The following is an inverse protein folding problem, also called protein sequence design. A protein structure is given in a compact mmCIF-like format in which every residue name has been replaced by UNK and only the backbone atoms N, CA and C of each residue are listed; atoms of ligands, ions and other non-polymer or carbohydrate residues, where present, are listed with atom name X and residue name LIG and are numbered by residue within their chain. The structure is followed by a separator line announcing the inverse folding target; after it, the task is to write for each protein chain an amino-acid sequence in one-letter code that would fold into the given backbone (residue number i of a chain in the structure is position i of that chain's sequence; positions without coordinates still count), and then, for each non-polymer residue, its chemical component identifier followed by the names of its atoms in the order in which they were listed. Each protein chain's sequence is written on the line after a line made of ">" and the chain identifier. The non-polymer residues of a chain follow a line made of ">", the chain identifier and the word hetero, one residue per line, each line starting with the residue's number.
data_IF_449914338362
#
_entry.id   IF_449914338362
#
_cell.length_a   1.000
_cell.length_b   1.000
_cell.length_c   1.000
_cell.angle_alpha   90.00
_cell.angle_beta   90.00
_cell.angle_gamma   90.00
#
_symmetry.space_group_name_H-M   'P 1'
#
loop_
_entity.id
_entity.type
_entity.pdbx_description
1 polymer ?
#
# COMPACT_ATOMS: atom_id res chain seq x y z
N UNK A 1 -2.55 22.27 15.07
CA UNK A 1 -0.60 21.36 14.21
C UNK A 1 -1.54 20.21 13.83
N UNK A 2 -2.81 19.32 14.52
CA UNK A 2 -2.73 18.15 13.81
C UNK A 2 -3.77 18.00 12.67
N UNK A 3 -4.59 19.25 12.29
CA UNK A 3 -5.81 19.74 11.46
C UNK A 3 -4.76 20.10 9.82
N UNK A 4 -4.21 20.87 10.36
CA UNK A 4 -3.05 20.98 9.23
C UNK A 4 -2.24 19.79 8.38
N UNK A 5 -1.64 18.80 9.29
CA UNK A 5 -0.64 17.65 9.04
C UNK A 5 -1.98 16.89 8.00
N UNK A 6 -3.09 16.73 8.94
CA UNK A 6 -4.14 15.65 8.57
C UNK A 6 -4.77 16.10 6.83
N UNK A 7 -5.09 17.65 7.04
CA UNK A 7 -5.15 18.12 5.34
C UNK A 7 -3.83 17.72 4.23
N UNK A 8 -2.69 18.57 4.91
CA UNK A 8 -2.04 17.93 4.10
C UNK A 8 -1.38 16.69 3.25
N UNK A 9 -1.88 15.77 4.08
CA UNK A 9 -1.77 13.90 4.06
C UNK A 9 -3.13 13.77 2.86
N UNK A 10 -4.04 14.41 3.48
CA UNK A 10 -5.23 14.36 2.51
C UNK A 10 -5.26 14.59 1.18
N UNK A 11 -4.86 15.48 0.98
CA UNK A 11 -4.49 15.92 -0.41
C UNK A 11 -3.77 15.72 -1.16
N UNK A 12 -2.27 15.27 -0.39
CA UNK A 12 -1.22 14.80 -1.00
C UNK A 12 -0.95 13.26 -1.41
N UNK A 13 -2.27 12.44 -0.50
CA UNK A 13 -2.08 10.94 -0.39
C UNK A 13 -1.90 10.04 -1.76
N UNK A 14 -2.27 10.07 -2.49
CA UNK A 14 -1.97 9.80 -3.68
C UNK A 14 -0.19 10.12 -4.29
N UNK A 15 0.18 11.16 -4.03
CA UNK A 15 1.73 11.52 -3.95
C UNK A 15 2.45 10.50 -2.87
N UNK A 16 2.16 10.42 -1.74
CA UNK A 16 2.81 9.88 -0.49
C UNK A 16 2.44 8.48 -1.04
N UNK A 17 1.88 7.86 -1.26
CA UNK A 17 1.50 6.44 -0.99
C UNK A 17 2.58 6.25 -3.04
N UNK A 18 2.36 6.88 -3.91
CA UNK A 18 3.02 7.08 -5.17
C UNK A 18 4.73 6.49 -5.08
N UNK A 19 5.44 7.75 -3.89
CA UNK A 19 6.45 8.17 -4.00
C UNK A 19 6.90 6.96 -2.72
N UNK A 20 5.92 6.36 -1.62
CA UNK A 20 6.34 5.07 -0.83
C UNK A 20 6.56 3.81 -1.67
N UNK A 21 5.64 3.91 -2.44
CA UNK A 21 5.73 2.91 -3.19
C UNK A 21 7.04 2.93 -4.25
N UNK A 22 7.62 3.97 -5.07
CA UNK A 22 9.03 3.59 -5.39
C UNK A 22 9.91 3.66 -4.48
N UNK A 23 10.40 4.05 -3.08
CA UNK A 23 11.09 4.20 -2.63
C UNK A 23 11.28 2.80 -2.04
N UNK A 24 10.08 1.74 -1.35
CA UNK A 24 10.45 0.60 -1.55
C UNK A 24 10.51 -0.51 -2.26
N UNK A 25 10.27 0.25 -4.02
CA UNK A 25 10.49 -0.67 -4.92
C UNK A 25 11.68 -0.66 -5.16
N UNK A 26 12.51 0.62 -5.14
CA UNK A 26 13.94 0.87 -5.71
C UNK A 26 14.81 -0.30 -4.61
N UNK A 27 14.46 0.35 -3.50
CA UNK A 27 15.55 0.24 -2.11
C UNK A 27 15.49 -1.21 -1.59
N UNK A 28 14.43 -1.59 -1.23
CA UNK A 28 14.11 -2.95 -0.23
C UNK A 28 14.24 -4.16 -1.68
N UNK A 29 14.59 -5.13 -0.94
CA UNK A 29 14.65 -6.62 -1.95
C UNK A 29 13.85 -7.49 -1.11
N UNK A 30 13.08 -7.23 0.11
CA UNK A 30 12.67 -8.30 0.77
C UNK A 30 11.17 -8.80 -0.22
N UNK A 31 10.95 -9.81 0.21
CA UNK A 31 10.25 -10.43 -0.77
C UNK A 31 8.77 -10.47 -0.15
N UNK A 32 8.50 -10.41 1.15
CA UNK A 32 7.05 -9.67 1.02
C UNK A 32 6.81 -8.43 0.94
N UNK A 33 7.54 -7.35 1.57
CA UNK A 33 7.60 -6.21 0.72
C UNK A 33 7.03 -5.95 -0.67
N UNK A 34 7.85 -7.11 -1.60
CA UNK A 34 7.77 -7.03 -2.82
C UNK A 34 6.04 -7.34 -2.94
N UNK A 35 5.70 -8.75 -2.58
CA UNK A 35 4.33 -8.80 -2.76
C UNK A 35 3.44 -7.66 -1.92
N UNK A 36 3.76 -7.24 -1.15
CA UNK A 36 3.18 -6.06 -0.29
C UNK A 36 2.77 -4.81 -1.31
N UNK A 37 3.94 -4.35 -1.67
CA UNK A 37 4.11 -3.70 -3.10
C UNK A 37 2.48 -4.03 -4.25
N UNK A 38 3.43 -5.17 -4.97
CA UNK A 38 2.42 -5.41 -5.83
C UNK A 38 1.11 -5.78 -5.73
N UNK A 39 0.15 -6.58 -4.31
CA UNK A 39 -1.29 -6.42 -3.80
C UNK A 39 -1.38 -4.75 -3.88
N UNK A 40 -0.81 -3.98 -3.32
CA UNK A 40 -1.18 -2.66 -3.27
C UNK A 40 -1.35 -2.00 -4.12
N UNK A 41 -0.76 -1.83 -5.59
CA UNK A 41 -0.84 -0.93 -6.45
C UNK A 41 -1.98 -2.07 -7.35
N UNK A 42 -2.08 -3.06 -7.36
CA UNK A 42 -3.36 -3.93 -8.38
C UNK A 42 -4.93 -3.69 -7.31
N UNK A 43 -4.93 -3.63 -6.31
CA UNK A 43 -5.85 -2.78 -5.35
C UNK A 43 -6.15 -1.48 -5.76
N UNK A 44 -5.41 -0.63 -5.57
CA UNK A 44 -5.80 0.49 -6.51
C UNK A 44 -6.03 0.89 -7.84
N UNK A 45 -5.20 -0.29 -8.92
CA UNK A 45 -5.81 -0.22 -9.92
C UNK A 45 -7.07 -0.43 -9.92
N UNK A 46 -7.40 -1.87 -9.21
CA UNK A 46 -9.03 -2.42 -9.41
C UNK A 46 -9.80 -1.77 -8.75
N UNK A 47 -9.71 -0.55 -8.11
CA UNK A 47 -10.57 0.16 -7.21
C UNK A 47 -10.97 1.42 -8.49
N UNK A 48 -9.63 2.29 -9.36
CA UNK A 48 -9.81 2.79 -10.08
C UNK A 48 -10.66 2.57 -11.34
N UNK A 49 -10.51 0.95 -11.80
CA UNK A 49 -11.48 0.64 -12.99
C UNK A 49 -12.65 0.15 -12.21
N UNK A 50 -12.93 -0.05 -11.13
CA UNK A 50 -14.38 -0.36 -10.49
C UNK A 50 -15.02 0.83 -10.27
N UNK A 51 -13.99 2.00 -9.65
CA UNK A 51 -14.97 3.14 -9.36
C UNK A 51 -15.26 3.24 -8.11
N UNK A 52 -14.81 2.19 -6.96
CA UNK A 52 -15.29 2.12 -5.90
C UNK A 52 -15.00 2.17 -5.08
N UNK A 53 -15.44 3.40 -4.20
CA UNK A 53 -15.10 3.87 -2.54
C UNK A 53 -14.84 3.30 -1.44
N UNK A 54 -15.53 1.88 -1.47
CA UNK A 54 -15.98 1.13 -0.56
C UNK A 54 -14.50 0.59 0.16
N UNK A 55 -14.12 1.08 1.34
CA UNK A 55 -13.38 0.35 1.93
C UNK A 55 -13.96 -0.39 3.31
N UNK A 56 -13.68 -1.70 3.43
CA UNK A 56 -14.13 -1.99 5.20
C UNK A 56 -13.46 -1.73 6.18
N UNK A 57 -12.05 -0.97 5.50
CA UNK A 57 -11.69 -0.28 6.87
C UNK A 57 -12.30 0.82 7.43
N UNK A 58 -12.57 1.59 6.48
CA UNK A 58 -13.48 2.61 7.00
C UNK A 58 -14.85 2.60 7.21
N UNK A 59 -15.58 1.53 6.84
CA UNK A 59 -16.73 1.18 7.65
C UNK A 59 -16.47 0.77 8.80
N UNK A 60 -15.30 -0.04 9.24
CA UNK A 60 -14.94 -0.21 10.66
C UNK A 60 -14.33 1.11 11.66
N UNK A 61 -13.54 1.94 10.57
CA UNK A 61 -13.57 3.32 11.63
C UNK A 61 -14.85 3.66 12.03
N UNK A 62 -15.97 4.23 10.89
CA UNK A 62 -17.30 4.65 11.19
C UNK A 62 -17.67 4.03 12.88
N UNK A 63 -18.02 2.70 12.28
CA UNK A 63 -18.50 1.79 13.55
C UNK A 63 -17.79 2.33 14.60
N UNK A 64 -16.63 2.12 14.89
CA UNK A 64 -15.81 2.46 16.13
C UNK A 64 -15.85 4.06 16.59
N UNK A 65 -15.49 4.96 15.98
CA UNK A 65 -16.34 6.23 16.23
C UNK A 65 -17.47 7.01 16.40
N UNK A 66 -18.41 5.75 15.73
CA UNK A 66 -19.46 6.65 15.84
C UNK A 66 -20.00 7.69 14.77
N UNK A 67 -19.06 8.21 13.88
CA UNK A 67 -19.38 8.72 13.03
C UNK A 67 -19.72 8.74 11.26
N UNK A 68 -20.26 9.58 10.64
CA UNK A 68 -20.66 9.58 9.29
C UNK A 68 -19.46 8.98 8.59
N UNK A 69 -19.89 8.64 7.39
CA UNK A 69 -18.98 8.36 5.87
C UNK A 69 -18.12 9.56 5.78
N UNK A 70 -18.53 10.95 5.82
CA UNK A 70 -18.32 12.11 5.51
C UNK A 70 -17.26 12.47 6.22
N UNK A 71 -17.12 12.03 7.52
CA UNK A 71 -15.79 12.43 8.97
C UNK A 71 -15.12 11.24 8.83
N UNK A 72 -15.04 10.39 8.01
CA UNK A 72 -14.09 9.27 8.84
C UNK A 72 -13.17 9.46 7.72
N UNK A 73 -11.72 9.62 8.00
CA UNK A 73 -10.02 9.90 7.82
C UNK A 73 -9.94 9.11 6.92
N UNK A 74 -10.45 7.16 6.82
CA UNK A 74 -9.84 6.79 6.01
C UNK A 74 -11.07 6.59 4.56
N UNK A 75 -11.84 7.03 4.78
CA UNK A 75 -12.58 7.85 3.57
C UNK A 75 -12.67 9.11 3.02
N UNK A 76 -11.89 9.80 3.91
CA UNK A 76 -11.09 11.02 3.21
C UNK A 76 -10.05 11.16 2.33
N UNK A 77 -9.53 10.11 3.04
CA UNK A 77 -7.87 9.71 2.68
C UNK A 77 -8.30 8.87 1.00
N UNK A 78 -9.26 7.36 1.13
CA UNK A 78 -9.01 7.24 -0.07
C UNK A 78 -10.04 7.42 -1.17
N UNK A 79 -11.17 8.11 -0.79
CA UNK A 79 -11.57 8.86 -1.77
C UNK A 79 -10.39 9.88 -2.48
N UNK A 80 -9.82 10.70 -2.15
CA UNK A 80 -8.79 11.63 -2.72
C UNK A 80 -7.75 10.34 -3.68
N UNK A 81 -7.30 9.55 -2.83
CA UNK A 81 -6.40 8.23 -4.19
C UNK A 81 -7.71 7.89 -5.40
N UNK A 82 -8.78 7.59 -4.82
CA UNK A 82 -9.82 7.68 -5.92
C UNK A 82 -10.50 8.52 -7.25
N UNK A 83 -10.11 9.59 -6.40
CA UNK A 83 -11.11 10.71 -7.55
C UNK A 83 -9.89 11.46 -8.78
N UNK A 84 -8.68 10.62 -8.61
CA UNK A 84 -7.21 11.20 -9.56
C UNK A 84 -8.14 10.36 -10.66
N UNK A 85 -9.14 9.75 -10.92
CA UNK A 85 -9.86 8.25 -12.27
C UNK A 85 -10.49 9.57 -12.97
N UNK A 86 -10.48 10.78 -11.98
CA UNK A 86 -11.52 11.78 -12.74
C UNK A 86 -10.82 13.11 -13.40
N UNK A 87 -9.82 12.92 -13.13
CA UNK A 87 -8.41 13.73 -13.51
C UNK A 87 -7.34 12.87 -14.89
N UNK A 88 -7.11 14.28 -15.75
CA UNK A 88 -6.67 13.77 -17.08
C UNK A 88 -4.85 13.19 -16.56
N UNK A 89 -4.20 13.28 -14.87
CA UNK A 89 -3.35 13.04 -14.43
C UNK A 89 -3.31 10.82 -14.10
N UNK A 90 -4.62 10.55 -14.76
CA UNK A 90 -4.94 9.01 -13.91
C UNK A 90 -3.79 8.11 -15.18
N UNK A 91 -3.93 8.33 -16.61
CA UNK A 91 -2.89 7.57 -17.07
C UNK A 91 -1.51 7.93 -17.22
N UNK A 92 -1.08 9.19 -16.11
CA UNK A 92 0.24 8.65 -15.51
C UNK A 92 0.59 7.90 -14.36
N UNK A 93 -0.38 7.91 -13.87
CA UNK A 93 -0.55 6.64 -12.29
C UNK A 93 -0.95 5.35 -12.83
N UNK A 94 -1.99 4.89 -13.84
CA UNK A 94 -1.61 3.68 -14.49
C UNK A 94 -0.64 3.03 -15.38
N UNK A 95 0.51 3.93 -15.59
CA UNK A 95 1.87 3.27 -16.49
C UNK A 95 2.64 3.54 -14.93
N UNK A 96 2.77 4.56 -14.35
CA UNK A 96 3.69 4.44 -13.31
C UNK A 96 3.36 3.41 -12.10
N UNK A 97 2.39 2.67 -12.00
CA UNK A 97 1.94 1.44 -10.87
C UNK A 97 1.98 0.31 -11.85
N UNK A 98 1.58 0.29 -13.21
CA UNK A 98 2.23 -1.47 -14.05
C UNK A 98 3.89 -1.22 -13.80
N UNK A 99 4.85 -0.14 -14.20
CA UNK A 99 6.12 -0.39 -14.06
C UNK A 99 6.44 -0.79 -12.46
N UNK A 100 6.42 -0.19 -11.59
CA UNK A 100 6.25 -0.51 -10.39
C UNK A 100 5.80 -2.55 -10.21
N UNK A 101 4.69 -2.70 -10.83
CA UNK A 101 3.93 -4.00 -10.50
C UNK A 101 5.39 -4.75 -11.24
N UNK A 102 5.56 -4.85 -12.59
CA UNK A 102 6.67 -5.09 -12.92
C UNK A 102 7.94 -5.53 -12.37
N UNK A 103 8.24 -4.71 -12.02
CA UNK A 103 9.74 -4.18 -11.25
C UNK A 103 9.37 -5.31 -9.71
N UNK A 104 8.40 -4.87 -8.85
CA UNK A 104 8.47 -6.14 -7.66
C UNK A 104 8.29 -7.41 -8.18
N UNK A 105 7.59 -7.53 -9.30
CA UNK A 105 7.31 -9.22 -10.04
C UNK A 105 8.78 -9.65 -9.90
N UNK A 106 9.91 -9.09 -10.96
CA UNK A 106 10.42 -9.80 -11.44
C UNK A 106 11.53 -9.66 -10.14
N UNK A 107 11.39 -9.01 -8.96
CA UNK A 107 12.50 -9.42 -7.64
C UNK A 107 11.73 -10.36 -6.97
N UNK A 108 10.48 -10.64 -6.77
CA UNK A 108 9.61 -11.45 -5.94
C UNK A 108 10.25 -12.66 -6.67
N UNK A 109 10.37 -12.93 -8.20
CA UNK A 109 10.73 -14.43 -8.75
C UNK A 109 11.88 -14.33 -8.54
N UNK A 110 12.89 -13.58 -8.25
CA UNK A 110 14.63 -14.25 -8.16
C UNK A 110 14.59 -14.35 -6.73
N UNK A 111 13.82 -13.91 -5.81
CA UNK A 111 13.53 -14.31 -4.08
C UNK A 111 13.62 -16.02 -4.04
N UNK A 112 13.58 -16.59 -5.36
CA UNK A 112 12.77 -18.20 -4.66
C UNK A 112 11.94 -18.53 -3.59
N UNK A 113 11.32 -17.35 -2.86
CA UNK A 113 10.10 -17.46 -2.21
C UNK A 113 8.54 -17.78 -2.37
N UNK A 114 8.54 -19.08 -1.06
CA UNK A 114 7.06 -19.79 -1.69
C UNK A 114 5.78 -18.99 -0.92
N UNK A 115 5.48 -18.20 -1.15
CA UNK A 115 3.93 -18.25 -0.17
C UNK A 115 3.44 -19.08 0.25
N UNK A 116 2.86 -19.81 -0.48
CA UNK A 116 1.83 -21.01 -0.19
C UNK A 116 2.47 -21.88 0.23
N UNK A 117 3.87 -21.99 0.86
CA UNK A 117 4.39 -23.00 1.81
C UNK A 117 4.80 -22.52 3.02
N UNK A 118 3.75 -22.57 4.06
CA UNK A 118 4.12 -22.04 5.62
C UNK A 118 5.31 -22.53 6.38
N UNK A 119 5.73 -23.24 6.05
CA UNK A 119 7.23 -23.29 6.30
C UNK A 119 8.56 -22.32 5.77
N UNK A 120 8.18 -21.87 5.06
CA UNK A 120 9.10 -20.83 4.43
C UNK A 120 8.65 -19.34 4.56
N UNK A 121 7.16 -19.40 5.27
CA UNK A 121 6.98 -17.86 6.23
C UNK A 121 7.52 -17.84 7.36
N UNK A 122 7.32 -19.71 8.23
CA UNK A 122 8.05 -19.93 9.68
C UNK A 122 9.42 -18.98 9.68
N UNK A 123 9.89 -19.76 8.79
CA UNK A 123 11.47 -19.86 8.87
C UNK A 123 12.16 -18.29 8.66
N UNK A 124 11.51 -17.52 7.82
CA UNK A 124 11.87 -16.39 7.46
C UNK A 124 11.63 -15.46 8.93
N UNK A 125 9.96 -15.32 9.48
CA UNK A 125 9.61 -15.24 10.76
C UNK A 125 10.88 -15.31 11.71
N UNK A 126 11.25 -16.37 11.71
CA UNK A 126 12.44 -16.95 13.02
C UNK A 126 14.06 -16.51 12.41
N UNK A 127 14.12 -16.25 11.18
CA UNK A 127 14.96 -15.27 11.14
C UNK A 127 15.56 -14.16 11.45
N UNK A 128 13.88 -13.42 11.15
CA UNK A 128 13.78 -12.27 10.99
C UNK A 128 14.27 -11.84 12.61
N UNK A 129 13.97 -12.34 13.68
CA UNK A 129 13.87 -12.31 14.86
C UNK A 129 14.71 -12.49 15.50
N UNK A 130 15.58 -13.86 14.93
CA UNK A 130 17.28 -14.26 15.83
C UNK A 130 18.22 -13.09 15.10
N UNK A 131 18.10 -12.07 14.24
CA UNK A 131 19.14 -10.93 13.70
C UNK A 131 18.64 -9.64 14.64
N UNK A 132 17.40 -9.72 15.14
CA UNK A 132 17.35 -8.75 16.28
C UNK A 132 17.54 -9.09 17.40
N UNK A 133 17.86 -10.14 17.75
CA UNK A 133 18.31 -11.13 19.48
C UNK A 133 20.12 -10.78 19.26
N UNK A 134 20.44 -10.77 17.74
CA UNK A 134 21.90 -10.80 17.88
C UNK A 134 22.63 -9.41 18.21
N UNK A 135 21.95 -8.27 17.56
CA UNK A 135 22.22 -7.03 17.61
C UNK A 135 21.77 -5.93 18.71
N UNK A 136 21.07 -7.02 19.72
CA UNK A 136 20.89 -6.59 21.29
C UNK A 136 21.56 -6.88 22.39
N UNK A 137 22.66 -7.75 21.89
CA UNK A 137 24.08 -8.16 22.43
C UNK A 137 25.15 -7.68 22.39
#
# INVERSE_FOLDING_TARGET
>A
MFTILFNFIKNNAIYLLSFYLLLTTFFLRDPLINIFNISTCILIISKWLTNYNICTMGIIECKLRRVSRGDSYIYQILDNIVNINKNKEKYFFYILYMIIIIINFRKFRKSNFNLFKIDHYKKYIENGFNIKMKINK
#
